data_IF_531383459341
#
_entry.id   IF_531383459341
#
_cell.length_a   1.000
_cell.length_b   1.000
_cell.length_c   1.000
_cell.angle_alpha   90.00
_cell.angle_beta   90.00
_cell.angle_gamma   90.00
#
_symmetry.space_group_name_H-M   'P 1'
#
loop_
_entity.id
_entity.type
_entity.pdbx_description
1 polymer ?
#
# COMPACT_ATOMS: atom_id res chain seq x y z
N UNK A 1 13.39 -1.85 -9.17
CA UNK A 1 12.27 -2.91 -9.76
C UNK A 1 10.69 -2.43 -9.89
N UNK A 2 10.18 -2.38 -9.15
CA UNK A 2 8.96 -1.48 -8.74
C UNK A 2 8.43 -0.27 -9.05
N UNK A 3 9.97 0.37 -9.76
CA UNK A 3 9.58 1.52 -10.09
C UNK A 3 10.40 2.05 -11.35
N UNK A 4 10.46 0.54 -12.60
CA UNK A 4 11.07 0.71 -13.52
C UNK A 4 10.47 1.68 -14.58
N UNK A 5 10.54 2.42 -15.02
CA UNK A 5 9.67 3.46 -16.05
C UNK A 5 9.56 3.01 -17.32
N UNK A 6 10.40 1.63 -18.12
CA UNK A 6 10.06 1.08 -19.10
C UNK A 6 9.37 -0.08 -18.86
N UNK A 7 8.34 -0.47 -17.84
CA UNK A 7 7.83 -1.15 -16.80
C UNK A 7 6.31 -0.24 -16.94
N UNK A 8 6.61 0.62 -16.33
CA UNK A 8 5.08 1.25 -15.20
C UNK A 8 5.31 2.49 -15.92
N UNK A 9 4.43 3.03 -16.42
CA UNK A 9 4.19 4.45 -16.83
C UNK A 9 3.95 5.15 -15.45
N UNK A 10 4.74 6.30 -15.28
CA UNK A 10 4.85 7.49 -14.05
C UNK A 10 5.21 5.81 -12.76
N UNK A 11 6.00 5.58 -12.53
CA UNK A 11 6.44 4.91 -11.19
C UNK A 11 6.22 5.33 -10.16
N UNK A 12 6.23 6.72 -9.94
CA UNK A 12 6.17 7.09 -8.29
C UNK A 12 5.25 8.09 -8.03
N UNK A 13 3.92 7.98 -9.10
CA UNK A 13 2.63 8.19 -8.97
C UNK A 13 1.58 6.19 -8.42
N UNK A 14 1.52 6.50 -7.23
CA UNK A 14 0.05 5.63 -6.90
C UNK A 14 -0.50 5.40 -7.85
N UNK A 15 -1.00 4.62 -8.89
CA UNK A 15 -2.40 4.60 -9.53
C UNK A 15 -2.58 3.15 -9.35
N UNK A 16 -3.70 2.47 -9.05
CA UNK A 16 -4.32 1.54 -9.16
C UNK A 16 -4.81 0.62 -10.47
N UNK A 17 -5.17 1.84 -11.33
CA UNK A 17 -5.81 1.74 -12.31
C UNK A 17 -4.68 1.18 -13.91
N UNK A 18 -3.56 1.15 -13.09
CA UNK A 18 -2.58 0.63 -14.36
C UNK A 18 -2.18 -0.78 -14.13
N UNK A 19 -3.01 -1.60 -13.17
CA UNK A 19 -3.22 -2.85 -13.61
C UNK A 19 -4.75 -3.64 -13.73
N UNK A 20 -5.37 -2.37 -14.30
CA UNK A 20 -6.79 -3.35 -15.44
C UNK A 20 -6.11 -2.92 -16.79
N UNK A 21 -4.91 -2.89 -17.24
CA UNK A 21 -4.17 -3.46 -18.43
C UNK A 21 -3.62 -4.37 -17.85
N UNK A 22 -3.80 -5.72 -18.78
CA UNK A 22 -3.48 -7.37 -18.45
C UNK A 22 -1.98 -7.11 -18.92
N UNK A 23 -1.27 -6.54 -19.55
CA UNK A 23 0.20 -6.62 -20.12
C UNK A 23 1.00 -5.40 -19.24
N UNK A 24 0.12 -5.01 -18.10
CA UNK A 24 1.29 -4.37 -16.96
C UNK A 24 1.61 -5.52 -16.24
N UNK A 25 2.79 -5.94 -16.03
CA UNK A 25 3.60 -7.12 -15.26
C UNK A 25 3.01 -6.84 -13.39
N UNK A 26 2.44 -7.96 -13.12
CA UNK A 26 2.92 -7.60 -11.50
C UNK A 26 3.93 -7.30 -10.79
N UNK A 27 4.04 -6.35 -9.24
CA UNK A 27 5.51 -5.73 -9.09
C UNK A 27 5.98 -7.18 -8.44
N UNK A 28 7.00 -7.63 -8.41
CA UNK A 28 7.70 -8.64 -8.18
C UNK A 28 7.91 -8.29 -6.51
N UNK A 29 7.07 -7.85 -5.49
CA UNK A 29 7.14 -7.95 -4.31
C UNK A 29 7.71 -9.09 -3.65
N UNK A 30 7.26 -10.52 -3.88
CA UNK A 30 7.71 -11.38 -3.66
C UNK A 30 9.15 -12.26 -3.53
N UNK A 31 9.90 -11.57 -4.74
CA UNK A 31 10.98 -12.18 -5.39
C UNK A 31 10.17 -13.10 -6.21
N UNK A 32 11.85 -13.78 -6.92
CA UNK A 32 11.68 -14.16 -7.98
C UNK A 32 12.49 -16.19 -7.68
N UNK A 33 12.23 -16.87 -8.69
CA UNK A 33 13.30 -18.81 -8.20
C UNK A 33 13.12 -18.99 -7.25
N UNK A 34 14.22 -20.01 -7.06
CA UNK A 34 13.77 -20.82 -5.76
C UNK A 34 13.96 -20.22 -4.47
N UNK A 35 14.06 -19.16 -4.35
CA UNK A 35 13.81 -18.31 -2.82
C UNK A 35 12.70 -16.99 -2.85
N UNK A 36 11.87 -17.35 -3.97
CA UNK A 36 10.21 -16.63 -3.79
C UNK A 36 9.60 -17.14 -2.12
N UNK A 37 9.03 -16.19 -1.66
CA UNK A 37 8.49 -15.96 -0.91
C UNK A 37 7.33 -17.02 -1.10
N UNK A 38 7.68 -18.09 0.02
CA UNK A 38 6.86 -19.28 0.13
C UNK A 38 5.44 -18.62 0.33
N UNK A 39 5.24 -17.36 1.47
CA UNK A 39 4.33 -17.37 1.90
C UNK A 39 3.15 -16.67 1.02
N UNK A 40 3.72 -16.21 -0.30
CA UNK A 40 2.81 -15.17 -1.46
C UNK A 40 1.32 -15.60 -1.56
N UNK A 41 0.95 -16.80 -1.23
CA UNK A 41 -0.62 -16.92 -1.48
C UNK A 41 -1.51 -16.37 -0.19
N UNK A 42 -0.61 -17.54 1.17
CA UNK A 42 -1.28 -16.63 2.35
C UNK A 42 -1.15 -14.98 2.40
N UNK A 43 -0.14 -14.34 2.32
CA UNK A 43 -0.22 -12.97 2.01
C UNK A 43 -0.81 -12.41 0.71
N UNK A 44 -1.37 -12.65 0.11
CA UNK A 44 -2.40 -12.22 -0.47
C UNK A 44 -3.59 -12.16 -0.63
N UNK A 45 -3.52 -13.18 -0.31
CA UNK A 45 -6.06 -13.71 0.53
C UNK A 45 -5.92 -13.13 1.83
N UNK A 46 -4.85 -12.93 3.33
CA UNK A 46 -5.06 -12.33 4.29
C UNK A 46 -5.30 -10.96 4.28
N UNK A 47 -4.06 -10.38 2.93
CA UNK A 47 -4.26 -8.54 2.81
C UNK A 47 -5.73 -8.34 2.24
N UNK A 48 -5.89 -9.35 1.61
CA UNK A 48 -7.45 -8.77 0.84
C UNK A 48 -8.19 -8.92 1.51
N UNK A 49 -8.63 -9.70 1.97
CA UNK A 49 -9.79 -10.32 3.35
C UNK A 49 -9.97 -9.32 4.64
N UNK A 50 -8.55 -9.04 4.90
CA UNK A 50 -8.56 -7.83 5.86
C UNK A 50 -8.84 -6.44 5.43
N UNK A 51 -8.33 -6.20 4.56
CA UNK A 51 -8.73 -4.78 4.05
C UNK A 51 -10.28 -4.59 3.25
N UNK A 52 -11.00 -5.92 2.47
CA UNK A 52 -12.03 -5.70 2.12
C UNK A 52 -12.92 -5.72 3.65
N UNK A 53 -12.57 -6.20 4.83
CA UNK A 53 -13.26 -5.97 5.79
C UNK A 53 -13.53 -5.34 6.41
N UNK A 54 -12.24 -4.48 6.58
CA UNK A 54 -11.86 -2.91 7.10
C UNK A 54 -12.81 -1.50 6.15
N UNK A 55 -12.63 -1.96 5.05
CA UNK A 55 -13.91 -1.48 4.50
C UNK A 55 -15.28 -1.28 3.94
N UNK A 56 -15.56 -2.71 4.78
CA UNK A 56 -16.91 -3.00 4.26
C UNK A 56 -17.48 -2.67 5.74
N UNK A 57 -16.88 -2.57 6.97
CA UNK A 57 -17.34 -2.23 8.79
C UNK A 57 -16.97 -1.09 8.61
N UNK A 58 -16.56 -0.31 8.46
CA UNK A 58 -15.71 0.93 8.65
C UNK A 58 -15.57 2.15 7.56
N UNK A 59 -15.10 3.91 7.89
CA UNK A 59 -14.94 4.47 7.24
C UNK A 59 -14.00 5.22 7.57
N UNK A 60 -12.92 5.22 6.48
CA UNK A 60 -11.20 6.14 6.89
C UNK A 60 -11.87 7.54 6.36
N UNK A 61 -11.39 8.41 7.27
CA UNK A 61 -10.88 9.62 7.16
C UNK A 61 -10.06 10.05 7.91
N UNK A 62 -9.10 11.67 7.26
CA UNK A 62 -8.67 12.21 7.61
C UNK A 62 -8.83 12.86 8.98
N UNK A 63 -7.90 13.43 10.27
CA UNK A 63 -8.01 13.76 11.11
C UNK A 63 -8.55 15.20 10.98
N UNK A 64 -9.11 15.96 11.88
CA UNK A 64 -9.34 17.20 11.58
C UNK A 64 -8.65 17.84 13.04
N UNK A 65 -8.27 19.18 12.89
CA UNK A 65 -7.49 19.73 14.25
C UNK A 65 -8.58 20.75 14.96
N UNK A 66 -8.53 21.08 15.42
CA UNK A 66 -8.97 21.89 16.44
C UNK A 66 -9.95 23.28 15.32
N UNK A 67 -9.39 23.33 14.38
CA UNK A 67 -10.35 24.75 13.45
C UNK A 67 -11.15 23.82 12.51
N UNK A 68 -10.80 22.29 12.25
CA UNK A 68 -11.95 21.87 11.66
C UNK A 68 -11.17 21.59 10.20
N UNK A 69 -9.97 21.73 10.13
CA UNK A 69 -9.36 21.35 8.90
C UNK A 69 -8.31 20.25 9.15
N UNK A 70 -8.51 19.45 7.90
CA UNK A 70 -7.85 17.80 7.64
C UNK A 70 -6.59 17.96 7.90
N UNK A 71 -5.77 17.46 8.98
CA UNK A 71 -4.58 16.62 8.87
C UNK A 71 -4.08 15.84 7.68
N UNK A 72 -3.08 16.10 6.54
CA UNK A 72 -2.96 15.63 5.54
C UNK A 72 -1.63 14.33 6.76
N UNK A 73 -1.55 13.65 5.99
CA UNK A 73 -0.71 12.59 7.19
C UNK A 73 0.72 12.51 6.18
N UNK A 74 1.77 12.63 7.05
CA UNK A 74 3.26 12.71 6.44
C UNK A 74 3.69 11.21 6.40
N UNK A 75 3.50 10.92 5.20
CA UNK A 75 4.72 9.90 4.69
C UNK A 75 5.92 9.52 5.10
N UNK A 76 6.54 9.75 6.41
CA UNK A 76 7.72 9.05 7.28
C UNK A 76 7.65 8.31 7.54
N UNK A 77 9.13 7.41 6.59
CA UNK A 77 9.34 5.85 6.70
C UNK A 77 10.51 5.85 8.01
N UNK A 78 10.37 5.00 8.98
CA UNK A 78 11.67 4.70 9.36
C UNK A 78 12.68 3.49 8.38
N UNK A 79 13.67 3.67 7.96
CA UNK A 79 14.20 3.18 7.51
C UNK A 79 15.64 2.59 8.31
N UNK A 80 15.50 0.97 8.09
CA UNK A 80 16.81 0.26 8.67
C UNK A 80 17.14 -0.56 6.77
N UNK A 81 17.86 -0.82 6.89
CA UNK A 81 18.47 -1.57 5.82
C UNK A 81 18.32 -2.18 5.09
N UNK A 82 16.71 -2.84 5.64
CA UNK A 82 15.99 -4.49 5.24
C UNK A 82 14.25 -4.03 5.11
N UNK A 83 13.73 -3.24 6.11
CA UNK A 83 12.57 -3.30 6.00
C UNK A 83 12.46 -1.46 5.91
N UNK A 84 10.98 -1.52 5.43
CA UNK A 84 10.65 0.07 5.23
C UNK A 84 9.22 -0.13 6.27
N UNK A 85 9.31 0.70 7.48
CA UNK A 85 8.25 0.90 8.45
C UNK A 85 7.35 2.33 8.32
N UNK A 86 6.28 2.30 8.62
CA UNK A 86 5.74 3.70 8.37
C UNK A 86 5.67 4.26 9.81
N UNK A 87 5.95 5.78 10.10
CA UNK A 87 5.85 6.42 11.51
C UNK A 87 4.37 6.50 11.49
N UNK A 88 4.09 6.17 13.12
CA UNK A 88 2.73 6.65 13.20
C UNK A 88 2.08 7.74 12.75
N UNK A 89 1.02 7.81 12.38
CA UNK A 89 0.38 9.24 12.06
C UNK A 89 -1.60 9.09 11.90
N UNK A 90 -1.66 10.05 12.43
CA UNK A 90 -3.14 10.68 13.12
C UNK A 90 -4.20 10.32 11.42
N UNK A 91 -5.11 9.71 12.30
CA UNK A 91 -6.24 9.11 11.05
C UNK A 91 -7.72 9.29 12.21
N UNK A 92 -8.96 9.38 11.40
CA UNK A 92 -10.35 9.21 12.09
C UNK A 92 -10.84 7.73 11.55
N UNK A 93 -11.47 6.69 12.47
CA UNK A 93 -12.33 5.47 11.98
C UNK A 93 -13.31 5.47 12.86
N UNK A 94 -14.37 5.09 11.94
CA UNK A 94 -15.60 4.97 12.31
C UNK A 94 -16.20 3.58 11.47
N UNK A 95 -17.15 3.28 12.93
CA UNK A 95 -17.93 2.19 12.02
C UNK A 95 -18.94 2.88 10.91
#
# INVERSE_FOLDING_TARGET
>A
MGRDSRQYMDPEVFNPDRYLDPDVPRLPIFGWGRRKCPGIHFAEASTFIMIASLLATFTFSKKRDSNGQEIIPQIEVERNSLVLELMSFDFEFKP
#
